data_IF_129057796565
#
_entry.id   IF_129057796565
#
_cell.length_a   1.000
_cell.length_b   1.000
_cell.length_c   1.000
_cell.angle_alpha   90.00
_cell.angle_beta   90.00
_cell.angle_gamma   90.00
#
_symmetry.space_group_name_H-M   'P 1'
#
loop_
_entity.id
_entity.type
_entity.pdbx_description
1 polymer ?
#
# COMPACT_ATOMS: atom_id res chain seq x y z
N UNK A 1 59.02 35.04 50.27
CA UNK A 1 57.84 36.36 50.52
C UNK A 1 57.09 36.14 49.71
N UNK A 2 55.47 35.85 49.66
CA UNK A 2 54.70 35.92 48.81
C UNK A 2 53.75 34.75 49.04
N UNK A 3 52.86 34.94 49.81
CA UNK A 3 51.76 33.98 50.19
C UNK A 3 50.98 33.21 48.83
N UNK A 4 50.70 32.12 48.73
CA UNK A 4 49.49 31.25 47.62
C UNK A 4 48.54 30.72 48.80
N UNK A 5 47.28 31.63 47.84
CA UNK A 5 46.31 31.41 48.42
C UNK A 5 45.34 30.13 47.20
N UNK A 6 45.44 29.31 48.01
CA UNK A 6 44.57 28.33 47.83
C UNK A 6 42.96 28.46 48.03
N UNK A 7 42.33 28.00 46.41
CA UNK A 7 40.99 28.66 46.29
C UNK A 7 40.23 26.85 46.05
N UNK A 8 39.33 26.91 46.90
CA UNK A 8 38.70 25.21 47.00
C UNK A 8 38.15 25.27 45.56
N UNK A 9 37.66 25.02 44.39
CA UNK A 9 36.96 24.77 43.62
C UNK A 9 35.92 23.60 43.61
N UNK A 10 35.00 23.84 44.16
CA UNK A 10 33.71 22.34 44.62
C UNK A 10 32.80 21.80 43.19
N UNK A 11 34.24 21.16 42.76
CA UNK A 11 33.27 20.78 41.42
C UNK A 11 31.83 19.53 41.47
N UNK A 12 30.76 20.73 41.42
CA UNK A 12 29.47 19.69 41.53
C UNK A 12 29.54 18.87 40.27
N UNK A 13 29.51 17.87 40.37
CA UNK A 13 29.08 16.59 39.25
C UNK A 13 27.45 16.19 38.99
N UNK A 14 27.21 17.29 37.86
CA UNK A 14 25.78 17.05 37.56
C UNK A 14 26.02 15.43 36.84
N UNK A 15 25.60 14.35 37.41
CA UNK A 15 25.16 13.41 36.29
C UNK A 15 23.97 13.57 35.89
N UNK A 16 24.32 14.40 34.43
CA UNK A 16 23.25 14.49 33.10
C UNK A 16 23.63 12.42 32.76
N UNK A 17 22.37 11.97 32.87
CA UNK A 17 22.45 10.82 32.13
C UNK A 17 22.30 11.21 31.12
N UNK A 18 23.31 10.96 29.69
CA UNK A 18 23.40 10.79 28.45
C UNK A 18 22.40 9.46 28.40
N UNK A 19 21.32 9.75 28.14
CA UNK A 19 20.43 8.76 27.60
C UNK A 19 21.24 8.26 25.88
N UNK A 20 21.94 7.30 25.72
CA UNK A 20 22.20 7.44 24.29
C UNK A 20 20.61 6.73 23.83
N UNK A 21 19.94 7.30 22.81
CA UNK A 21 18.99 6.86 21.86
C UNK A 21 19.81 6.14 20.84
N UNK A 22 20.32 5.22 20.52
CA UNK A 22 20.14 3.58 19.41
C UNK A 22 19.43 4.42 18.14
N UNK A 23 19.73 5.02 17.81
CA UNK A 23 18.35 5.19 16.71
C UNK A 23 19.90 6.12 15.51
N UNK A 24 20.79 5.30 15.47
CA UNK A 24 21.17 5.54 13.44
C UNK A 24 20.30 5.34 12.60
N UNK A 25 19.52 5.97 12.36
CA UNK A 25 18.30 5.93 11.27
C UNK A 25 18.93 6.85 10.78
N UNK A 26 20.17 6.60 9.78
CA UNK A 26 20.14 7.41 8.92
C UNK A 26 18.90 8.04 7.83
N UNK A 27 18.55 9.25 8.28
CA UNK A 27 17.47 9.97 7.77
C UNK A 27 17.86 10.27 6.29
N UNK A 28 17.42 8.50 5.72
CA UNK A 28 17.19 8.59 4.01
C UNK A 28 15.51 10.08 4.21
N UNK A 29 15.69 10.90 3.26
CA UNK A 29 14.88 11.78 2.96
C UNK A 29 13.47 11.03 2.67
N UNK A 30 12.70 10.65 3.58
CA UNK A 30 11.39 9.41 3.22
C UNK A 30 10.63 10.42 2.57
N UNK A 31 10.83 10.31 1.15
CA UNK A 31 9.79 10.59 -0.26
C UNK A 31 8.42 11.02 0.30
N UNK A 32 7.47 11.73 1.10
CA UNK A 32 6.34 11.51 1.28
C UNK A 32 5.43 12.47 1.28
N UNK A 33 4.38 12.95 1.61
CA UNK A 33 3.35 13.47 1.71
C UNK A 33 4.20 15.29 2.46
N UNK A 34 4.02 16.15 2.13
CA UNK A 34 4.38 17.54 2.26
C UNK A 34 3.98 18.85 1.84
N UNK A 35 4.03 19.80 2.68
CA UNK A 35 2.94 21.40 2.30
C UNK A 35 1.55 20.84 2.49
N UNK A 36 0.92 21.75 1.55
CA UNK A 36 -0.35 21.65 1.34
C UNK A 36 -0.68 20.43 0.94
N UNK A 37 -2.32 19.75 1.20
CA UNK A 37 -2.60 18.37 0.76
C UNK A 37 -3.30 18.20 -0.54
N UNK A 38 -2.06 17.94 -1.73
CA UNK A 38 -2.99 17.58 -2.82
C UNK A 38 -2.97 16.77 -3.25
N UNK A 39 -3.09 15.88 -2.34
CA UNK A 39 -3.72 13.93 -2.92
C UNK A 39 -5.21 13.71 -3.95
N UNK A 40 -5.78 14.56 -3.72
CA UNK A 40 -6.64 14.99 -4.74
C UNK A 40 -6.79 15.28 -6.05
N UNK A 41 -5.36 16.03 -6.08
CA UNK A 41 -5.21 16.46 -7.36
C UNK A 41 -4.65 16.24 -8.59
N UNK A 42 -4.58 14.51 -7.88
CA UNK A 42 -4.08 13.96 -9.41
C UNK A 42 -4.11 12.23 -9.02
N UNK A 43 -4.39 11.27 -9.80
CA UNK A 43 -4.36 9.74 -9.34
C UNK A 43 -3.49 9.27 -10.37
N UNK A 44 -3.39 7.82 -10.11
CA UNK A 44 -2.77 6.42 -11.10
C UNK A 44 -3.82 5.90 -11.37
N UNK A 45 -4.03 5.22 -12.29
CA UNK A 45 -5.22 3.81 -13.37
C UNK A 45 -4.01 3.46 -13.75
N UNK A 46 -4.43 2.06 -13.92
CA UNK A 46 -3.48 1.01 -15.05
C UNK A 46 -4.91 0.35 -15.14
N UNK A 47 -4.71 0.22 -16.43
CA UNK A 47 -5.89 -0.54 -17.62
C UNK A 47 -5.75 -2.26 -17.07
N UNK A 48 -6.71 -3.09 -16.94
CA UNK A 48 -6.39 -4.19 -16.37
C UNK A 48 -5.64 -5.24 -17.45
N UNK A 49 -6.07 -5.37 -18.62
CA UNK A 49 -5.95 -5.67 -19.94
C UNK A 49 -4.60 -5.71 -20.21
N UNK A 50 -4.40 -4.29 -21.12
CA UNK A 50 -3.23 -4.05 -21.72
C UNK A 50 -1.74 -3.04 -20.55
N UNK A 51 -2.03 -3.10 -19.44
CA UNK A 51 -1.42 -3.20 -18.73
C UNK A 51 -1.06 -1.49 -18.60
N UNK A 52 -1.31 -0.98 -18.87
CA UNK A 52 -1.09 0.67 -19.53
C UNK A 52 -1.81 1.84 -18.10
N UNK A 53 -0.88 2.62 -17.77
CA UNK A 53 -0.50 3.27 -16.70
C UNK A 53 -1.32 4.97 -16.96
N UNK A 54 -2.11 5.46 -16.50
CA UNK A 54 -2.73 6.75 -17.05
C UNK A 54 -2.23 7.40 -15.50
N UNK A 55 -1.67 8.58 -16.21
CA UNK A 55 -1.73 9.99 -14.78
C UNK A 55 -2.99 10.85 -15.03
N UNK A 56 -4.03 10.98 -14.03
CA UNK A 56 -4.82 12.27 -14.42
C UNK A 56 -4.79 13.32 -13.14
N UNK A 57 -4.83 14.76 -14.10
CA UNK A 57 -4.33 15.62 -13.21
C UNK A 57 -5.12 16.73 -13.07
N UNK A 58 -5.62 16.82 -12.23
CA UNK A 58 -6.87 17.79 -11.82
C UNK A 58 -6.45 19.52 -11.12
N UNK A 59 -5.29 19.97 -11.47
CA UNK A 59 -5.32 20.81 -10.91
C UNK A 59 -4.34 21.91 -11.87
N UNK A 60 -5.09 23.26 -12.01
CA UNK A 60 -4.24 23.98 -13.40
C UNK A 60 -3.13 24.72 -13.06
N UNK A 61 -2.47 23.97 -11.94
CA UNK A 61 -0.63 24.60 -11.80
C UNK A 61 0.70 23.70 -12.78
N UNK A 62 1.52 24.01 -12.24
CA UNK A 62 2.84 23.35 -12.94
C UNK A 62 3.24 22.23 -12.36
N UNK A 63 3.75 20.82 -12.87
CA UNK A 63 3.49 19.60 -11.59
C UNK A 63 4.59 19.04 -12.12
N UNK A 64 5.34 18.33 -11.54
CA UNK A 64 6.21 17.33 -11.88
C UNK A 64 5.85 15.93 -10.78
N UNK A 65 6.48 14.67 -11.93
CA UNK A 65 5.93 13.71 -11.61
C UNK A 65 7.65 12.99 -11.27
N UNK A 66 7.35 11.65 -10.06
CA UNK A 66 8.95 10.99 -10.20
C UNK A 66 8.23 9.93 -9.99
N UNK A 67 9.17 8.72 -9.95
CA UNK A 67 8.41 7.82 -10.09
C UNK A 67 9.91 6.53 -9.57
N UNK A 68 9.04 5.24 -8.40
CA UNK A 68 10.22 4.44 -8.28
C UNK A 68 9.39 3.12 -8.23
N UNK A 69 10.46 2.08 -7.94
CA UNK A 69 9.70 0.76 -7.64
C UNK A 69 8.90 0.82 -6.01
N UNK A 70 9.47 1.40 -5.06
CA UNK A 70 8.87 1.78 -3.58
C UNK A 70 9.09 3.38 -3.60
N UNK A 71 8.52 3.75 -2.39
CA UNK A 71 8.32 5.51 -1.88
C UNK A 71 10.00 5.89 -1.79
N UNK A 72 10.54 4.77 -0.81
CA UNK A 72 11.87 4.93 -0.68
C UNK A 72 13.15 5.01 -1.65
N UNK A 73 12.72 4.29 -2.93
CA UNK A 73 13.58 4.43 -4.39
C UNK A 73 13.12 5.42 -5.55
N UNK A 74 12.77 6.48 -5.20
CA UNK A 74 12.11 7.38 -6.09
C UNK A 74 13.36 8.32 -6.06
N UNK A 75 13.95 8.67 -7.20
CA UNK A 75 14.91 9.42 -7.66
C UNK A 75 13.98 10.76 -7.98
N UNK A 76 14.44 11.39 -7.03
CA UNK A 76 14.11 13.00 -6.70
C UNK A 76 15.28 14.12 -7.71
N UNK A 77 16.21 13.49 -8.85
CA UNK A 77 16.84 14.55 -9.49
C UNK A 77 16.14 14.12 -11.04
N UNK A 78 15.27 13.35 -11.29
CA UNK A 78 15.00 13.75 -12.67
C UNK A 78 13.62 13.31 -12.39
N UNK A 79 12.62 13.81 -12.75
CA UNK A 79 11.05 13.87 -13.09
C UNK A 79 11.06 12.93 -14.29
N UNK A 80 9.95 11.79 -14.31
CA UNK A 80 9.90 11.20 -15.22
C UNK A 80 8.75 11.48 -16.66
N UNK A 81 8.08 12.53 -15.76
CA UNK A 81 7.45 13.82 -16.64
C UNK A 81 6.56 14.65 -15.93
N UNK A 82 7.02 15.89 -16.55
CA UNK A 82 6.00 17.06 -16.50
C UNK A 82 5.11 18.03 -16.76
N UNK A 83 4.26 18.42 -16.67
CA UNK A 83 3.37 19.57 -17.25
C UNK A 83 2.82 20.28 -16.28
N UNK A 84 1.58 21.04 -17.11
CA UNK A 84 0.96 22.39 -16.78
C UNK A 84 -0.27 22.49 -16.84
N UNK A 85 -1.23 22.46 -15.77
CA UNK A 85 -2.62 22.28 -15.56
C UNK A 85 -3.21 20.78 -15.94
N UNK A 86 -4.42 20.74 -16.04
CA UNK A 86 -5.57 19.51 -16.04
C UNK A 86 -5.20 18.66 -17.52
N UNK A 87 -5.42 17.09 -17.39
CA UNK A 87 -5.02 16.61 -18.19
C UNK A 87 -4.78 14.89 -17.68
N UNK A 88 -4.82 14.05 -18.64
CA UNK A 88 -4.64 12.99 -19.02
C UNK A 88 -3.39 12.35 -19.82
N UNK A 89 -2.68 11.72 -19.19
CA UNK A 89 -1.04 11.42 -19.28
C UNK A 89 -0.79 10.00 -19.25
N UNK A 90 -0.45 9.23 -20.55
CA UNK A 90 0.26 7.94 -20.60
C UNK A 90 1.46 7.71 -20.17
N UNK A 91 1.65 7.17 -18.91
CA UNK A 91 2.70 6.76 -18.21
C UNK A 91 3.77 5.89 -18.85
N UNK A 92 5.42 5.71 -18.70
CA UNK A 92 6.08 4.27 -19.24
C UNK A 92 5.87 4.06 -18.31
N UNK A 93 5.80 2.84 -18.11
CA UNK A 93 5.86 2.17 -16.96
C UNK A 93 6.07 0.96 -17.83
N UNK A 94 6.72 -0.31 -16.71
CA UNK A 94 7.11 -1.91 -16.81
C UNK A 94 5.52 -2.58 -16.61
N UNK A 95 4.96 -3.30 -17.32
CA UNK A 95 3.60 -3.78 -17.45
C UNK A 95 3.48 -4.84 -16.28
N UNK A 96 5.01 -5.55 -15.91
CA UNK A 96 5.31 -6.64 -14.91
C UNK A 96 5.04 -6.30 -13.64
N UNK A 97 5.45 -4.77 -13.14
CA UNK A 97 5.80 -4.33 -12.04
C UNK A 97 4.94 -2.89 -11.52
N UNK A 98 5.15 -3.39 -10.55
CA UNK A 98 4.10 -1.85 -9.89
C UNK A 98 5.28 -0.86 -9.68
N UNK A 99 4.84 0.53 -9.94
CA UNK A 99 5.32 2.04 -9.46
C UNK A 99 4.60 2.55 -8.30
N UNK A 100 5.63 3.36 -7.63
CA UNK A 100 5.05 4.31 -7.12
C UNK A 100 5.47 5.72 -7.41
N UNK A 101 4.66 6.43 -7.40
CA UNK A 101 4.78 7.80 -7.99
C UNK A 101 4.96 9.26 -6.71
N UNK A 102 5.69 10.34 -7.12
CA UNK A 102 5.69 11.42 -6.63
C UNK A 102 5.30 12.79 -6.64
N UNK A 103 3.96 12.69 -7.08
CA UNK A 103 3.35 14.12 -7.85
C UNK A 103 3.47 15.32 -6.56
N UNK A 104 4.19 16.54 -7.52
CA UNK A 104 4.46 17.86 -6.91
C UNK A 104 4.41 19.03 -7.50
N UNK A 105 3.82 19.82 -7.09
CA UNK A 105 3.67 21.32 -7.25
C UNK A 105 4.58 22.47 -6.62
N UNK A 106 4.34 23.55 -6.71
CA UNK A 106 4.55 24.75 -5.94
C UNK A 106 4.13 24.73 -4.61
N UNK A 107 2.58 24.10 -4.48
CA UNK A 107 1.95 24.31 -2.94
C UNK A 107 2.77 22.50 -1.91
N UNK A 108 2.83 21.74 -2.89
CA UNK A 108 3.34 20.36 -1.75
C UNK A 108 3.21 19.33 -2.82
N UNK A 109 3.28 18.05 -2.05
CA UNK A 109 3.25 17.17 -2.85
C UNK A 109 2.74 15.55 -2.10
N UNK A 110 2.67 14.40 -3.01
CA UNK A 110 1.58 13.43 -2.60
C UNK A 110 2.74 12.20 -3.00
N UNK A 111 1.87 11.44 -2.76
CA UNK A 111 2.57 10.13 -3.17
C UNK A 111 1.32 9.17 -3.57
N UNK A 112 1.62 9.00 -4.56
CA UNK A 112 0.26 7.97 -5.75
C UNK A 112 0.83 6.55 -6.04
N UNK A 113 -0.01 5.96 -6.33
CA UNK A 113 0.26 4.77 -7.12
C UNK A 113 -1.43 4.28 -7.56
N UNK A 114 -1.17 3.38 -8.39
CA UNK A 114 -3.02 2.90 -8.61
C UNK A 114 -3.80 2.17 -7.14
N UNK A 115 -4.80 2.51 -7.22
CA UNK A 115 -5.36 2.29 -6.34
C UNK A 115 -6.08 0.36 -6.61
N UNK A 116 -6.76 0.67 -7.89
CA UNK A 116 -7.23 -0.61 -8.16
C UNK A 116 -6.04 -1.78 -8.79
N UNK A 117 -5.48 -2.67 -8.52
CA UNK A 117 -4.59 -3.40 -9.36
C UNK A 117 -5.32 -4.36 -10.47
N UNK A 118 -4.13 -4.05 -11.49
CA UNK A 118 -4.31 -4.85 -12.65
C UNK A 118 -4.37 -6.00 -12.97
N UNK A 119 -5.15 -6.54 -11.81
CA UNK A 119 -4.72 -8.06 -11.48
C UNK A 119 -6.09 -9.04 -11.86
N UNK A 120 -6.39 -10.03 -12.18
CA UNK A 120 -7.59 -10.81 -12.91
C UNK A 120 -8.88 -10.96 -11.73
N UNK A 121 -8.43 -11.00 -10.57
CA UNK A 121 -9.27 -11.08 -8.65
C UNK A 121 -10.04 -9.57 -8.83
N UNK A 122 -11.20 -9.99 -8.03
CA UNK A 122 -12.20 -8.65 -8.04
C UNK A 122 -11.58 -7.78 -7.31
N UNK A 123 -12.02 -6.70 -7.41
CA UNK A 123 -11.72 -5.34 -6.42
C UNK A 123 -10.61 -5.34 -5.48
N UNK A 124 -9.07 -5.66 -6.21
CA UNK A 124 -7.97 -5.70 -5.67
C UNK A 124 -7.17 -4.52 -5.62
N UNK A 125 -7.49 -4.34 -4.47
CA UNK A 125 -7.25 -2.65 -4.02
C UNK A 125 -6.05 -2.33 -2.77
N UNK A 126 -5.14 -1.48 -3.24
CA UNK A 126 -4.30 -1.02 -2.33
C UNK A 126 -5.11 -0.08 -1.14
N UNK A 127 -4.93 -0.16 -0.06
CA UNK A 127 -5.32 0.55 1.26
C UNK A 127 -4.66 2.03 1.17
N UNK A 128 -3.66 2.34 0.82
CA UNK A 128 -2.20 3.47 0.99
C UNK A 128 -3.47 4.74 0.28
N UNK A 129 -2.29 5.72 0.78
CA UNK A 129 -3.04 7.18 0.14
C UNK A 129 -4.62 7.30 1.11
N UNK A 130 -4.59 6.45 2.02
CA UNK A 130 -5.86 6.95 2.76
C UNK A 130 -5.25 7.89 4.17
N UNK A 131 -6.45 8.89 4.23
CA UNK A 131 -5.80 9.42 5.66
C UNK A 131 -6.44 9.46 6.61
N UNK A 132 -5.93 9.64 7.68
CA UNK A 132 -6.84 9.60 9.16
C UNK A 132 -6.96 10.26 9.67
N UNK A 133 -7.82 10.29 10.86
CA UNK A 133 -7.90 11.67 11.31
C UNK A 133 -6.91 12.50 11.84
N UNK A 134 -5.90 11.88 12.19
CA UNK A 134 -4.92 12.82 12.50
C UNK A 134 -4.02 13.32 11.45
N UNK A 135 -4.69 13.17 10.21
CA UNK A 135 -3.78 13.67 8.71
C UNK A 135 -2.60 12.99 8.55
N UNK A 136 -2.26 11.37 9.12
CA UNK A 136 -1.43 10.56 8.48
C UNK A 136 -2.35 10.06 7.24
N UNK A 137 -1.14 9.69 6.35
CA UNK A 137 -1.34 8.76 5.24
C UNK A 137 -1.26 7.01 5.66
N UNK A 138 -1.87 6.52 4.98
CA UNK A 138 -1.42 4.62 4.80
C UNK A 138 -0.57 4.78 4.01
N UNK A 139 0.53 3.88 4.24
CA UNK A 139 1.57 3.77 3.04
C UNK A 139 1.16 2.95 2.13
N UNK A 140 1.66 3.44 0.89
CA UNK A 140 0.98 2.68 -0.37
C UNK A 140 2.01 1.10 -0.26
N UNK A 141 1.18 0.60 -0.86
CA UNK A 141 1.95 -1.13 -0.92
C UNK A 141 2.10 -1.93 -0.26
N UNK A 142 1.47 -1.05 0.93
CA UNK A 142 1.79 -2.15 2.71
C UNK A 142 0.52 -2.84 3.14
N UNK A 143 -0.90 -2.32 2.60
CA UNK A 143 -1.96 -3.01 2.71
C UNK A 143 -2.64 -3.21 2.07
N UNK A 144 -3.07 -4.34 1.31
CA UNK A 144 -4.17 -4.99 0.11
C UNK A 144 -5.66 -5.47 0.81
N UNK A 145 -6.25 -5.20 0.23
CA UNK A 145 -7.84 -5.97 0.44
C UNK A 145 -8.08 -6.43 -1.64
N UNK A 146 -8.90 -7.96 -1.45
CA UNK A 146 -9.34 -8.57 -2.13
C UNK A 146 -10.17 -9.46 -1.80
N UNK A 147 -10.83 -9.86 -3.18
CA UNK A 147 -11.91 -11.27 -3.18
C UNK A 147 -10.79 -12.58 -2.65
N UNK A 148 -11.33 -13.33 -3.74
CA UNK A 148 -10.94 -14.89 -3.88
C UNK A 148 -9.64 -14.69 -5.11
N UNK A 149 -8.51 -15.53 -4.62
CA UNK A 149 -7.19 -15.00 -5.47
C UNK A 149 -6.77 -16.62 -6.43
N UNK A 150 -8.32 -17.30 -6.38
CA UNK A 150 -8.17 -18.89 -7.34
C UNK A 150 -8.01 -18.53 -8.77
N UNK A 151 -8.65 -17.16 -9.03
CA UNK A 151 -8.65 -16.85 -10.45
C UNK A 151 -7.43 -16.50 -11.14
N UNK A 152 -6.24 -16.47 -10.45
CA UNK A 152 -4.63 -15.50 -11.06
C UNK A 152 -4.39 -15.82 -11.76
N UNK A 153 -3.98 -15.34 -13.30
CA UNK A 153 -2.77 -16.12 -13.44
C UNK A 153 -1.34 -15.73 -13.48
N UNK A 154 -0.36 -16.30 -14.21
CA UNK A 154 0.65 -16.25 -13.82
C UNK A 154 0.97 -15.04 -13.87
N UNK A 155 0.99 -13.98 -15.12
CA UNK A 155 1.07 -12.79 -15.11
C UNK A 155 0.87 -11.92 -13.81
N UNK A 156 -0.64 -12.03 -13.41
CA UNK A 156 -0.91 -11.58 -11.76
C UNK A 156 -0.05 -11.86 -10.66
N UNK A 157 0.54 -12.84 -10.79
CA UNK A 157 1.18 -13.66 -9.44
C UNK A 157 2.83 -13.15 -9.99
N UNK A 158 2.88 -12.81 -11.08
CA UNK A 158 4.53 -11.99 -11.25
C UNK A 158 4.02 -10.65 -11.13
N UNK A 159 3.36 -9.37 -11.27
CA UNK A 159 2.82 -8.27 -10.88
C UNK A 159 2.82 -8.32 -9.32
N UNK A 160 1.87 -9.15 -8.23
CA UNK A 160 1.73 -9.20 -6.75
C UNK A 160 3.32 -9.45 -6.59
N UNK A 161 3.77 -10.56 -7.00
CA UNK A 161 5.53 -10.55 -6.71
C UNK A 161 5.95 -9.46 -6.67
N UNK A 162 6.04 -8.26 -7.52
CA UNK A 162 6.77 -7.09 -7.69
C UNK A 162 6.53 -5.81 -6.43
N UNK A 163 5.44 -5.90 -5.95
CA UNK A 163 4.26 -5.47 -4.45
C UNK A 163 5.23 -5.99 -3.03
N UNK A 164 6.32 -7.27 -3.26
CA UNK A 164 6.66 -7.39 -2.16
C UNK A 164 5.68 -8.13 -1.31
N UNK A 165 4.57 -8.37 -1.52
CA UNK A 165 3.70 -9.07 -0.80
C UNK A 165 3.86 -9.97 0.10
N UNK A 166 4.09 -10.60 1.21
CA UNK A 166 4.73 -11.66 1.98
C UNK A 166 3.66 -12.34 2.66
N UNK A 167 2.40 -11.89 3.19
CA UNK A 167 1.45 -12.18 4.17
C UNK A 167 -0.10 -11.96 3.25
N UNK A 168 -0.39 -13.48 3.43
CA UNK A 168 -2.05 -13.04 2.72
C UNK A 168 -2.58 -13.54 4.10
N UNK A 169 -4.01 -13.10 4.43
CA UNK A 169 -4.72 -13.31 5.34
C UNK A 169 -5.77 -13.90 5.04
N UNK A 170 -6.14 -14.94 4.88
CA UNK A 170 -7.56 -15.72 4.49
C UNK A 170 -8.58 -15.37 5.55
N UNK A 171 -9.88 -14.76 5.40
CA UNK A 171 -10.77 -14.93 6.15
C UNK A 171 -11.82 -15.89 5.66
N UNK A 172 -12.22 -16.60 4.83
CA UNK A 172 -13.36 -17.70 4.17
C UNK A 172 -12.76 -18.79 5.10
N UNK A 173 -14.06 -20.00 5.42
CA UNK A 173 -14.16 -20.80 5.61
C UNK A 173 -13.85 -22.00 4.88
N UNK A 174 -13.35 -23.28 5.75
CA UNK A 174 -13.16 -24.45 4.90
C UNK A 174 -13.42 -24.36 3.93
N UNK A 175 -15.03 -24.28 4.41
CA UNK A 175 -16.25 -24.86 2.88
C UNK A 175 -16.26 -24.19 1.61
N UNK A 176 -15.99 -22.47 2.04
CA UNK A 176 -15.70 -21.31 0.83
C UNK A 176 -14.53 -21.91 -0.07
N UNK A 177 -13.61 -22.79 0.77
CA UNK A 177 -12.50 -22.86 -0.30
C UNK A 177 -12.06 -24.25 -0.54
N UNK A 178 -12.92 -25.14 0.09
CA UNK A 178 -13.07 -26.42 -0.52
C UNK A 178 -14.21 -26.93 -1.24
N UNK A 179 -14.78 -26.09 -1.46
CA UNK A 179 -16.31 -26.51 -1.72
C UNK A 179 -17.29 -26.85 -0.64
N UNK A 180 -18.49 -26.77 -1.14
CA UNK A 180 -19.58 -26.63 -0.26
C UNK A 180 -21.01 -26.84 -0.84
N UNK A 181 -22.07 -27.00 -0.18
CA UNK A 181 -23.32 -27.09 0.05
C UNK A 181 -23.41 -28.05 -1.50
N UNK A 182 -23.03 -29.39 -1.30
CA UNK A 182 -22.97 -30.75 -2.38
C UNK A 182 -22.90 -30.35 -3.43
N UNK A 183 -21.80 -29.65 -3.84
CA UNK A 183 -21.14 -29.34 -4.90
C UNK A 183 -21.89 -27.57 -6.03
N UNK A 184 -22.42 -27.59 -5.03
CA UNK A 184 -22.67 -25.96 -5.52
C UNK A 184 -22.03 -24.85 -5.42
N UNK A 185 -21.09 -25.21 -4.47
CA UNK A 185 -19.89 -24.03 -4.37
C UNK A 185 -18.64 -25.14 -4.82
N UNK A 186 -18.03 -24.34 -5.54
CA UNK A 186 -16.03 -25.71 -6.16
C UNK A 186 -15.63 -25.09 -5.41
N UNK A 187 -14.79 -25.79 -5.30
CA UNK A 187 -13.61 -25.69 -4.95
C UNK A 187 -12.81 -24.49 -5.29
N UNK A 188 -12.17 -23.64 -4.17
CA UNK A 188 -11.48 -22.33 -5.03
C UNK A 188 -10.44 -22.22 -3.79
N UNK A 189 -9.16 -23.11 -4.13
CA UNK A 189 -7.78 -22.49 -3.78
C UNK A 189 -7.20 -21.33 -4.44
N UNK A 190 -6.40 -20.77 -3.55
CA UNK A 190 -6.00 -19.74 -3.85
C UNK A 190 -4.42 -19.90 -4.95
N UNK A 191 -4.77 -18.81 -5.79
CA UNK A 191 -2.86 -18.69 -6.26
C UNK A 191 -1.89 -17.77 -5.17
N UNK A 192 -1.02 -17.68 -4.81
CA UNK A 192 -0.35 -17.13 -4.19
C UNK A 192 1.10 -16.54 -4.74
N UNK A 193 1.49 -15.30 -4.99
CA UNK A 193 2.66 -15.00 -5.42
C UNK A 193 4.24 -15.92 -4.77
N UNK A 194 4.83 -15.92 -5.30
CA UNK A 194 6.00 -16.49 -4.82
C UNK A 194 6.97 -16.10 -3.43
N UNK A 195 6.16 -14.64 -3.58
CA UNK A 195 6.60 -14.32 -2.20
C UNK A 195 5.93 -14.09 -0.94
N UNK A 196 4.83 -14.63 -1.11
CA UNK A 196 3.75 -15.12 -0.07
C UNK A 196 4.69 -16.27 0.67
N UNK A 197 5.19 -15.55 2.05
CA UNK A 197 5.77 -16.60 3.07
C UNK A 197 4.99 -16.86 3.97
N UNK A 198 3.92 -16.28 4.33
CA UNK A 198 3.27 -16.26 5.56
C UNK A 198 1.76 -16.29 5.28
N UNK A 199 0.97 -17.12 4.55
CA UNK A 199 -0.52 -17.34 5.16
C UNK A 199 -0.95 -17.75 6.03
N UNK A 200 -2.12 -17.10 6.35
CA UNK A 200 -2.78 -17.18 7.29
C UNK A 200 -4.30 -17.53 7.37
N UNK A 201 -4.60 -18.76 7.38
CA UNK A 201 -6.49 -18.88 7.62
C UNK A 201 -7.08 -18.46 9.02
N UNK A 202 -7.70 -17.48 8.74
CA UNK A 202 -8.22 -17.03 10.25
C UNK A 202 -10.02 -16.89 9.94
N UNK A 203 -10.33 -18.14 9.86
CA UNK A 203 -11.68 -18.11 9.46
C UNK A 203 -12.55 -16.87 10.10
N UNK A 204 -13.47 -16.20 9.91
CA UNK A 204 -14.53 -15.87 9.97
C UNK A 204 -15.84 -16.20 9.53
N UNK A 205 -16.11 -17.00 10.60
CA UNK A 205 -17.95 -17.63 10.39
C UNK A 205 -18.94 -16.48 11.09
N UNK A 206 -19.46 -16.13 9.92
CA UNK A 206 -20.46 -15.19 10.27
C UNK A 206 -21.67 -15.96 10.96
N UNK A 207 -21.27 -16.77 11.52
CA UNK A 207 -22.91 -17.58 11.92
C UNK A 207 -23.64 -18.38 11.44
N UNK A 208 -24.65 -19.50 11.72
CA UNK A 208 -25.35 -19.55 10.64
C UNK A 208 -26.74 -19.19 9.44
N UNK A 209 -26.06 -17.98 8.49
CA UNK A 209 -26.99 -17.44 7.84
C UNK A 209 -27.29 -18.58 7.20
N UNK A 210 -26.46 -19.65 7.23
CA UNK A 210 -26.75 -20.71 5.87
C UNK A 210 -27.61 -21.98 6.83
N UNK A 211 -28.39 -21.63 7.86
CA UNK A 211 -28.56 -23.42 8.48
C UNK A 211 -29.55 -23.81 8.09
N UNK A 212 -29.48 -25.09 7.99
CA UNK A 212 -30.41 -26.21 7.01
C UNK A 212 -31.82 -25.87 7.01
N UNK A 213 -32.13 -24.92 7.99
CA UNK A 213 -33.40 -24.50 7.81
C UNK A 213 -33.80 -22.84 6.66
N UNK A 214 -32.89 -22.54 7.15
CA UNK A 214 -32.55 -21.18 5.92
C UNK A 214 -32.59 -22.10 4.65
N UNK A 215 -31.37 -22.65 4.43
CA UNK A 215 -31.45 -23.67 2.97
C UNK A 215 -32.26 -24.09 2.16
N UNK A 216 -33.17 -24.96 3.31
CA UNK A 216 -34.24 -25.44 3.20
C UNK A 216 -35.77 -24.55 2.77
N UNK A 217 -35.40 -23.44 3.73
CA UNK A 217 -36.72 -22.17 3.04
C UNK A 217 -36.52 -21.44 1.74
N UNK A 218 -35.55 -21.38 1.44
CA UNK A 218 -34.79 -20.63 0.46
C UNK A 218 -34.92 -21.97 -0.90
N UNK A 219 -34.86 -23.29 -1.00
CA UNK A 219 -35.21 -24.03 -2.02
C UNK A 219 -36.43 -24.39 -2.03
N UNK A 220 -37.52 -24.54 -0.63
CA UNK A 220 -39.05 -24.32 -1.08
C UNK A 220 -39.95 -23.43 -1.97
N UNK A 221 -38.64 -21.78 -1.70
CA UNK A 221 -39.60 -20.44 -2.34
C UNK A 221 -38.92 -20.42 -3.92
N UNK A 222 -37.90 -21.68 -4.47
CA UNK A 222 -38.09 -21.69 -5.53
C UNK A 222 -38.70 -22.62 -6.49
N UNK A 223 -39.28 -23.26 -5.76
CA UNK A 223 -40.53 -24.30 -6.60
C UNK A 223 -41.33 -23.63 -6.41
#
# INVERSE_FOLDING_TARGET
>A
MKKNLFSCLLLLFCASGVFVSCGDDDEKTTVGYSGKDISGDAGITRDKETKKAVLSVDTDKAWELYAGSTAEDIDMNTPCLTGDGKGSFDLSVDAGKRSVFLFKTAEGQALLAERLLPVTAYNFRDLGGIKNKEGKFVRWGKLFRTDEMNKMTDADLTYLASTGLKTVVDFRTATEKEGGFGGMMPAAPDKLPSTVKNPYDLEINAGNIFSDEIIESISKGLS
#
